data_IF_940661518126
#
_entry.id   IF_940661518126
#
_cell.length_a   1.000
_cell.length_b   1.000
_cell.length_c   1.000
_cell.angle_alpha   90.00
_cell.angle_beta   90.00
_cell.angle_gamma   90.00
#
_symmetry.space_group_name_H-M   'P 1'
#
loop_
_entity.id
_entity.type
_entity.pdbx_description
1 polymer ?
#
# COMPACT_ATOMS: atom_id res chain seq x y z
N UNK A 1 -20.66 -1.55 5.59
CA UNK A 1 -20.26 -1.05 4.25
C UNK A 1 -18.83 -0.05 4.56
N UNK A 2 -18.06 -0.71 3.55
CA UNK A 2 -16.40 0.01 3.43
C UNK A 2 -16.63 0.58 2.21
N UNK A 3 -16.35 2.07 2.35
CA UNK A 3 -15.79 3.15 1.00
C UNK A 3 -14.89 3.15 1.29
N UNK A 4 -14.40 3.59 -0.32
CA UNK A 4 -13.01 3.84 -0.51
C UNK A 4 -12.85 5.19 -1.01
N UNK A 5 -12.21 6.68 -0.56
CA UNK A 5 -12.15 8.06 -1.00
C UNK A 5 -10.39 8.70 -0.70
N UNK A 6 -10.51 9.55 -1.26
CA UNK A 6 -9.39 10.30 -1.19
C UNK A 6 -9.08 10.20 0.44
N UNK A 7 -7.58 10.12 0.47
CA UNK A 7 -7.41 10.18 2.15
C UNK A 7 -6.88 11.80 2.18
N UNK A 8 -7.47 12.46 2.65
CA UNK A 8 -7.41 14.05 3.49
C UNK A 8 -6.61 14.28 4.82
N UNK A 9 -6.03 15.50 5.07
CA UNK A 9 -5.10 15.74 6.16
C UNK A 9 -6.10 15.24 7.53
N UNK A 10 -7.38 15.76 7.67
CA UNK A 10 -8.48 15.11 8.72
C UNK A 10 -8.35 13.44 8.81
N UNK A 11 -7.92 12.62 8.20
CA UNK A 11 -8.30 11.01 8.38
C UNK A 11 -6.68 11.06 8.72
N UNK A 12 -5.59 11.38 8.87
CA UNK A 12 -3.89 11.66 9.62
C UNK A 12 -4.51 10.69 11.21
N UNK A 13 -5.36 11.99 12.09
CA UNK A 13 -5.01 11.48 13.28
C UNK A 13 -5.71 10.23 13.37
N UNK A 14 -6.83 9.69 12.82
CA UNK A 14 -7.06 7.86 13.24
C UNK A 14 -6.24 6.96 12.33
N UNK A 15 -5.57 7.43 11.41
CA UNK A 15 -4.29 6.80 10.65
C UNK A 15 -3.58 6.75 11.48
N UNK A 16 -2.85 7.42 12.66
CA UNK A 16 -1.75 7.50 13.09
C UNK A 16 -1.31 6.14 14.03
N UNK A 17 -2.49 5.64 15.04
CA UNK A 17 -2.82 5.05 16.38
C UNK A 17 -2.66 3.61 15.69
N UNK A 18 -3.31 3.31 14.46
CA UNK A 18 -3.17 2.09 13.24
C UNK A 18 -1.96 1.92 13.04
N UNK A 19 -1.25 2.97 12.23
CA UNK A 19 0.05 2.54 11.90
C UNK A 19 0.86 2.41 12.68
N UNK A 20 1.03 2.71 13.72
CA UNK A 20 1.64 2.55 15.22
C UNK A 20 1.87 1.39 15.73
N UNK A 21 0.54 0.24 15.75
CA UNK A 21 0.28 -0.44 16.09
C UNK A 21 0.80 -1.94 14.91
N UNK A 22 0.50 -1.59 13.74
CA UNK A 22 0.44 -2.56 12.50
C UNK A 22 2.19 -2.35 12.22
N UNK A 23 2.90 -0.86 12.75
CA UNK A 23 4.36 -1.36 11.87
C UNK A 23 5.40 -1.03 13.19
N UNK A 24 4.98 -1.45 14.43
CA UNK A 24 6.48 -1.26 15.39
C UNK A 24 7.14 -2.09 14.78
N UNK A 25 8.61 -1.57 15.30
CA UNK A 25 8.94 -0.63 15.51
C UNK A 25 9.23 0.83 14.78
N UNK A 26 8.99 0.66 13.23
CA UNK A 26 9.41 1.85 12.85
C UNK A 26 8.15 1.96 11.96
N UNK A 27 7.13 2.70 12.70
CA UNK A 27 6.13 3.42 11.70
C UNK A 27 6.30 4.32 10.99
N UNK A 28 5.05 5.02 10.60
CA UNK A 28 5.69 6.43 10.20
C UNK A 28 4.65 7.64 10.52
N UNK A 29 5.53 8.39 10.64
CA UNK A 29 4.72 9.96 11.92
C UNK A 29 3.74 10.27 10.95
N UNK A 30 3.11 11.03 11.85
CA UNK A 30 2.18 11.92 11.65
C UNK A 30 2.44 12.93 10.74
N UNK A 31 3.41 13.44 10.68
CA UNK A 31 4.69 14.59 10.07
C UNK A 31 4.78 14.20 8.28
N UNK A 32 5.39 12.40 8.61
CA UNK A 32 5.28 11.82 7.30
C UNK A 32 4.12 11.84 6.33
N UNK A 33 3.26 11.11 6.83
CA UNK A 33 1.70 10.95 6.33
C UNK A 33 1.29 12.56 5.92
N UNK A 34 1.67 13.90 6.69
CA UNK A 34 0.91 15.33 6.16
C UNK A 34 2.31 15.39 4.63
N UNK A 35 3.25 15.35 5.03
CA UNK A 35 4.47 15.32 3.33
C UNK A 35 4.25 14.43 2.34
N UNK A 36 3.36 13.35 2.59
CA UNK A 36 3.22 12.00 1.25
C UNK A 36 1.92 13.10 0.89
N UNK A 37 0.91 13.49 1.88
CA UNK A 37 -0.50 14.16 1.14
C UNK A 37 -0.10 15.88 0.48
N UNK A 38 0.84 16.46 0.71
CA UNK A 38 1.16 17.65 0.42
C UNK A 38 1.67 17.40 -1.00
N UNK A 39 2.22 16.63 -1.50
CA UNK A 39 2.95 16.59 -3.01
C UNK A 39 1.74 15.81 -3.65
N UNK A 40 0.62 16.80 -4.22
CA UNK A 40 -0.68 16.32 -4.74
C UNK A 40 -0.33 15.86 -6.14
N UNK A 41 0.96 16.05 -6.55
CA UNK A 41 1.00 15.83 -8.46
C UNK A 41 1.32 14.65 -8.57
N UNK A 42 2.23 14.06 -7.44
CA UNK A 42 2.62 12.53 -7.69
C UNK A 42 2.33 11.55 -6.40
N UNK A 43 1.54 11.96 -5.91
CA UNK A 43 1.31 11.44 -4.51
C UNK A 43 -0.64 10.81 -4.72
N UNK A 44 -0.46 9.84 -4.49
CA UNK A 44 -1.96 9.41 -4.50
C UNK A 44 -2.48 8.20 -3.40
N UNK A 45 -3.07 8.75 -2.41
CA UNK A 45 -3.51 8.12 -1.66
C UNK A 45 -5.02 7.87 -1.15
N UNK A 46 -4.95 7.11 -0.64
CA UNK A 46 -7.08 6.25 -0.50
C UNK A 46 -6.82 6.08 1.06
N UNK A 47 -7.84 6.38 1.26
CA UNK A 47 -8.83 5.38 3.07
C UNK A 47 -9.96 4.75 3.26
N UNK A 48 -10.04 3.86 3.46
CA UNK A 48 -11.18 2.43 3.48
C UNK A 48 -11.78 3.56 4.66
N UNK A 49 -12.91 3.86 4.18
CA UNK A 49 -14.10 4.19 5.68
C UNK A 49 -15.37 3.21 6.30
N UNK A 50 -15.52 2.57 7.40
CA UNK A 50 -16.76 1.87 7.91
C UNK A 50 -17.00 3.08 8.87
N UNK A 51 -18.21 2.79 8.58
CA UNK A 51 -19.03 4.02 9.02
C UNK A 51 -18.17 5.11 9.67
N UNK A 52 -17.53 5.56 8.89
CA UNK A 52 -16.85 7.01 8.84
C UNK A 52 -15.30 6.81 9.89
N UNK A 53 -15.08 5.66 9.82
CA UNK A 53 -14.03 5.05 10.72
C UNK A 53 -12.86 4.38 9.86
N UNK A 54 -12.06 5.29 10.60
CA UNK A 54 -10.25 4.41 9.12
C UNK A 54 -10.54 3.05 9.62
N UNK A 55 -10.30 2.30 8.61
CA UNK A 55 -9.75 0.74 8.70
C UNK A 55 -9.44 0.30 7.91
N UNK A 56 -8.83 0.92 7.04
CA UNK A 56 -7.02 1.11 5.90
C UNK A 56 -6.80 2.13 5.23
N UNK A 57 -5.93 1.79 4.43
CA UNK A 57 -5.30 3.06 3.87
C UNK A 57 -4.37 2.58 2.53
N UNK A 58 -4.17 2.71 1.78
CA UNK A 58 -3.23 3.07 0.60
C UNK A 58 -2.80 3.60 -0.31
N UNK A 59 -1.38 3.83 -0.32
CA UNK A 59 -0.18 5.33 -1.21
C UNK A 59 0.25 4.62 -2.07
N UNK A 60 -0.04 5.67 -3.37
CA UNK A 60 1.26 5.17 -4.60
C UNK A 60 1.89 6.69 -4.77
N UNK A 61 2.86 6.28 -4.99
CA UNK A 61 4.39 7.67 -5.53
C UNK A 61 4.25 7.49 -7.04
N UNK A 62 4.07 8.47 -8.07
CA UNK A 62 4.13 8.01 -9.51
C UNK A 62 5.29 8.98 -9.23
N UNK A 63 6.48 7.98 -10.44
CA UNK A 63 7.91 8.30 -10.60
C UNK A 63 7.58 8.64 -12.45
N UNK A 64 9.10 9.50 -13.09
CA UNK A 64 8.66 9.17 -14.10
C UNK A 64 8.42 7.94 -15.41
N UNK A 65 9.00 6.71 -14.84
CA UNK A 65 9.32 4.99 -15.13
C UNK A 65 8.28 4.14 -14.40
N UNK A 66 7.73 4.15 -13.57
CA UNK A 66 6.80 3.61 -12.64
C UNK A 66 6.09 4.01 -11.56
N UNK A 67 5.30 3.64 -10.52
CA UNK A 67 4.50 4.28 -9.91
C UNK A 67 4.76 2.93 -8.69
N UNK A 68 5.29 3.42 -7.53
CA UNK A 68 5.63 2.88 -6.22
C UNK A 68 4.51 2.76 -5.42
N UNK A 69 3.91 1.60 -4.60
CA UNK A 69 3.33 1.38 -3.29
C UNK A 69 3.90 1.65 -2.39
N UNK A 70 3.72 3.14 -1.73
CA UNK A 70 4.48 3.36 -0.58
C UNK A 70 3.71 3.19 0.85
N UNK A 71 3.01 2.82 0.70
CA UNK A 71 2.10 1.75 2.49
C UNK A 71 0.76 1.38 1.59
N UNK A 72 0.74 -0.09 2.51
CA UNK A 72 -0.98 -0.60 2.36
C UNK A 72 -1.11 -1.22 3.50
N UNK A 73 -2.33 -0.64 4.40
CA UNK A 73 -2.69 -1.35 5.71
C UNK A 73 -3.94 -1.39 5.75
N UNK A 74 -4.31 -2.76 6.75
CA UNK A 74 -5.45 -2.93 6.60
C UNK A 74 -5.35 -2.59 8.65
N UNK A 75 -6.73 -2.25 9.17
CA UNK A 75 -6.69 -2.21 10.65
C UNK A 75 -7.35 -3.72 11.02
N UNK A 76 -6.58 -4.13 12.29
CA UNK A 76 -6.88 -5.19 12.81
C UNK A 76 -7.86 -5.51 12.37
N UNK A 77 -8.89 -5.52 13.08
CA UNK A 77 -10.42 -5.53 12.83
C UNK A 77 -11.34 -6.10 11.60
N UNK A 78 -10.56 -4.96 10.22
CA UNK A 78 -10.80 -5.53 9.43
C UNK A 78 -9.71 -6.62 8.55
N UNK A 79 -9.15 -6.74 8.46
CA UNK A 79 -8.06 -8.16 8.30
C UNK A 79 -9.17 -9.16 8.05
N UNK A 80 -8.58 -10.32 6.98
CA UNK A 80 -9.74 -11.06 6.32
C UNK A 80 -10.89 -11.00 5.85
N UNK A 81 -11.22 -9.95 5.65
CA UNK A 81 -12.37 -9.04 4.72
C UNK A 81 -12.30 -8.94 3.25
N UNK A 82 -10.93 -9.10 2.96
CA UNK A 82 -10.86 -8.56 1.03
C UNK A 82 -10.26 -7.07 1.04
N UNK A 83 -10.28 -6.08 2.24
CA UNK A 83 -10.01 -4.88 2.08
C UNK A 83 -8.64 -4.50 1.38
N UNK A 84 -7.47 -5.31 1.79
CA UNK A 84 -6.45 -5.28 1.48
C UNK A 84 -6.69 -5.15 -0.56
N UNK A 85 -6.68 -6.31 -1.07
CA UNK A 85 -7.13 -6.59 -1.79
C UNK A 85 -7.89 -5.48 -2.82
N UNK A 86 -9.16 -5.12 -2.16
CA UNK A 86 -10.06 -3.83 -2.28
C UNK A 86 -8.98 -2.73 -3.04
N UNK A 87 -8.70 -2.25 -1.68
CA UNK A 87 -7.03 -1.11 -1.88
C UNK A 87 -6.15 -0.90 -2.98
N UNK A 88 -5.49 -2.34 -2.91
CA UNK A 88 -4.60 -2.98 -4.17
C UNK A 88 -5.48 -2.38 -5.68
N UNK A 89 -6.52 -3.31 -5.72
CA UNK A 89 -6.92 -2.68 -7.08
C UNK A 89 -7.20 -1.38 -7.36
N UNK A 90 -7.87 -0.69 -6.27
CA UNK A 90 -7.87 0.64 -6.69
C UNK A 90 -6.61 1.47 -6.82
N UNK A 91 -5.97 1.01 -6.24
CA UNK A 91 -4.59 1.84 -6.70
C UNK A 91 -4.24 1.42 -8.18
N UNK A 92 -3.86 0.20 -8.38
CA UNK A 92 -3.67 -0.19 -9.77
C UNK A 92 -4.39 0.34 -10.75
N UNK A 93 -5.83 0.53 -10.61
CA UNK A 93 -6.71 1.16 -11.62
C UNK A 93 -5.93 2.55 -11.35
N UNK A 94 -5.98 2.92 -10.13
CA UNK A 94 -5.35 4.90 -10.46
C UNK A 94 -4.04 4.58 -11.33
N UNK A 95 -3.00 4.15 -11.14
CA UNK A 95 -1.77 4.30 -12.33
C UNK A 95 -2.06 3.86 -13.25
N UNK A 96 -2.89 2.73 -13.65
CA UNK A 96 -3.51 2.93 -15.10
C UNK A 96 -4.30 4.23 -16.08
N UNK A 97 -5.20 4.45 -15.01
CA UNK A 97 -5.44 5.90 -15.56
C UNK A 97 -4.67 7.00 -15.98
N UNK A 98 -3.55 6.72 -15.08
CA UNK A 98 -2.47 7.99 -15.28
C UNK A 98 -1.45 7.55 -16.62
N UNK A 99 -1.37 6.24 -16.84
CA UNK A 99 -0.60 5.70 -17.78
C UNK A 99 0.63 5.24 -17.18
N UNK A 100 0.32 4.80 -16.39
CA UNK A 100 1.98 3.73 -15.49
C UNK A 100 1.55 2.35 -15.79
N UNK A 101 2.94 2.03 -16.53
CA UNK A 101 2.91 0.54 -17.27
C UNK A 101 3.33 -0.43 -15.95
N UNK A 102 4.05 -0.01 -15.02
CA UNK A 102 4.80 -0.96 -14.09
C UNK A 102 4.46 -0.07 -12.66
N UNK A 103 3.88 -1.47 -11.73
CA UNK A 103 4.19 -0.94 -10.63
C UNK A 103 4.93 -1.73 -9.77
N UNK A 104 5.54 -1.29 -8.30
CA UNK A 104 6.70 -2.04 -7.81
C UNK A 104 6.31 -1.20 -6.45
N UNK A 105 6.66 -2.44 -5.55
CA UNK A 105 6.74 -1.99 -4.15
C UNK A 105 7.34 -2.94 -3.01
N UNK A 106 7.85 -2.78 -2.02
CA UNK A 106 8.62 -3.67 -1.24
C UNK A 106 7.90 -4.15 -0.14
N UNK A 107 8.23 -5.27 0.54
CA UNK A 107 7.79 -6.10 1.15
C UNK A 107 8.60 -6.68 1.91
N UNK A 108 8.43 -7.18 3.48
CA UNK A 108 9.57 -7.98 4.16
C UNK A 108 9.62 -9.65 3.53
N UNK A 109 10.26 -9.60 4.01
CA UNK A 109 10.77 -11.61 3.51
C UNK A 109 9.62 -12.32 4.43
N UNK A 110 9.85 -12.00 5.51
CA UNK A 110 8.24 -12.66 6.40
C UNK A 110 7.52 -12.20 6.61
N UNK A 111 6.62 -11.44 5.62
CA UNK A 111 5.35 -11.05 5.89
C UNK A 111 4.77 -11.98 4.20
N UNK A 112 4.52 -13.55 4.97
CA UNK A 112 3.72 -13.75 3.53
C UNK A 112 2.57 -13.81 3.29
N UNK A 113 1.34 -13.08 4.28
CA UNK A 113 0.10 -12.99 3.86
C UNK A 113 0.61 -11.50 2.75
N UNK A 114 1.38 -10.96 2.60
CA UNK A 114 1.40 -9.52 2.00
C UNK A 114 1.88 -10.46 0.61
N UNK A 115 3.01 -11.53 1.18
CA UNK A 115 3.56 -11.59 -0.82
C UNK A 115 2.11 -12.30 -1.46
N UNK A 116 1.58 -13.21 -0.76
CA UNK A 116 0.32 -13.85 -1.17
C UNK A 116 -0.82 -12.86 -2.14
N UNK A 117 -1.00 -11.80 -1.18
CA UNK A 117 -1.99 -10.92 -1.89
C UNK A 117 -0.83 -10.30 -3.21
N UNK A 118 0.18 -9.99 -2.92
CA UNK A 118 0.54 -9.25 -4.05
C UNK A 118 1.06 -9.85 -5.09
N UNK A 119 0.98 -11.44 -5.16
CA UNK A 119 1.58 -12.60 -6.19
C UNK A 119 0.31 -12.75 -6.68
N UNK A 120 -1.03 -12.82 -6.18
CA UNK A 120 -2.10 -12.96 -6.87
C UNK A 120 -2.67 -11.77 -7.36
N UNK A 121 -2.41 -10.47 -7.82
CA UNK A 121 -2.46 -9.45 -8.63
C UNK A 121 -1.71 -9.13 -9.71
N UNK A 122 -0.48 -10.75 -9.65
CA UNK A 122 0.32 -10.20 -10.80
C UNK A 122 1.84 -9.55 -10.38
N UNK A 123 2.04 -9.82 -9.22
CA UNK A 123 3.31 -9.20 -8.73
C UNK A 123 4.33 -9.75 -8.92
N UNK A 124 5.48 -10.03 -9.23
CA UNK A 124 6.60 -10.80 -9.42
C UNK A 124 8.01 -10.10 -8.53
N UNK A 125 9.05 -11.19 -8.04
CA UNK A 125 9.98 -10.79 -7.32
C UNK A 125 11.10 -10.15 -8.83
N UNK A 126 11.88 -9.30 -8.32
CA UNK A 126 12.57 -8.33 -9.32
C UNK A 126 14.14 -7.98 -8.92
N UNK A 127 13.79 -7.89 -7.05
CA UNK A 127 14.73 -7.35 -6.44
C UNK A 127 14.89 -7.91 -5.29
N UNK A 128 15.88 -7.94 -4.14
CA UNK A 128 16.18 -8.60 -2.98
C UNK A 128 17.04 -7.73 -2.17
N UNK A 129 16.44 -7.05 -0.99
CA UNK A 129 17.60 -5.81 -0.45
C UNK A 129 17.87 -6.70 0.45
N UNK A 130 18.66 -7.70 1.03
CA UNK A 130 19.49 -8.28 2.00
C UNK A 130 19.81 -7.72 3.21
N UNK A 131 19.05 -8.02 3.75
CA UNK A 131 19.06 -7.10 5.31
C UNK A 131 18.78 -6.10 5.55
N UNK A 132 17.63 -5.07 4.93
CA UNK A 132 17.17 -4.13 4.31
C UNK A 132 16.29 -3.68 5.92
N UNK A 133 15.78 -4.36 6.52
CA UNK A 133 14.63 -4.33 7.79
C UNK A 133 15.40 -4.67 8.92
N UNK A 134 14.36 -3.81 10.00
CA UNK A 134 15.59 -4.32 11.28
C UNK A 134 15.50 -6.01 11.81
N UNK A 135 16.63 -6.42 12.57
CA UNK A 135 16.26 -7.87 12.63
C UNK A 135 17.12 -8.69 10.86
N UNK A 136 17.62 -7.67 10.32
CA UNK A 136 18.37 -8.86 9.32
C UNK A 136 17.30 -9.39 8.28
N UNK A 137 16.34 -8.68 8.70
CA UNK A 137 15.02 -9.61 7.66
C UNK A 137 15.02 -8.79 5.89
N UNK A 138 15.42 -9.41 4.93
CA UNK A 138 15.29 -8.94 3.67
C UNK A 138 14.12 -8.44 3.07
N UNK A 139 14.32 -7.85 2.67
CA UNK A 139 13.21 -6.63 1.65
C UNK A 139 12.99 -6.86 0.33
N UNK A 140 11.89 -7.86 0.09
CA UNK A 140 11.79 -8.23 -1.41
C UNK A 140 10.92 -6.86 -2.28
N UNK A 141 11.40 -6.94 -3.45
CA UNK A 141 10.91 -6.20 -4.48
C UNK A 141 10.15 -6.67 -5.35
N UNK A 142 8.39 -6.51 -5.19
CA UNK A 142 7.95 -6.91 -6.37
C UNK A 142 7.72 -5.60 -7.46
N UNK A 143 7.36 -6.34 -8.84
CA UNK A 143 7.08 -5.65 -9.28
C UNK A 143 5.53 -5.71 -10.48
N UNK A 144 4.76 -5.55 -11.13
CA UNK A 144 3.57 -5.55 -12.01
C UNK A 144 4.00 -5.10 -13.24
N UNK A 145 3.96 -5.41 -14.35
CA UNK A 145 3.56 -4.85 -15.69
C UNK A 145 1.90 -4.66 -15.90
N UNK A 146 2.02 -3.60 -16.85
CA UNK A 146 0.21 -3.74 -17.39
C UNK A 146 -0.23 -5.35 -18.38
N UNK A 147 -0.93 -5.51 -18.00
CA UNK A 147 -1.56 -6.55 -18.59
C UNK A 147 -0.99 -8.08 -18.09
N UNK A 148 -0.55 -7.74 -16.93
CA UNK A 148 0.11 -9.31 -15.99
C UNK A 148 -1.51 -9.62 -15.53
N UNK A 149 -1.38 -11.04 -15.34
CA UNK A 149 -2.70 -12.01 -15.40
C UNK A 149 -2.72 -11.46 -13.39
N UNK A 150 -4.39 -11.85 -13.57
CA UNK A 150 -4.14 -11.95 -12.29
C UNK A 150 -5.14 -13.23 -11.82
N UNK A 151 -4.71 -13.98 -10.73
CA UNK A 151 -5.38 -15.04 -10.47
C UNK A 151 -6.66 -14.87 -9.36
N UNK A 152 -7.49 -15.11 -10.10
CA UNK A 152 -8.78 -15.14 -9.61
C UNK A 152 -8.96 -16.84 -8.69
N UNK A 153 -9.99 -16.68 -7.32
CA UNK A 153 -9.81 -17.60 -6.53
C UNK A 153 -11.01 -18.20 -6.35
#
# INVERSE_FOLDING_TARGET
MIVLTPMRWWHVAAVVPIERELFAPEPWSERLFWSELGQVDTRHYLVALHDEQVVGWAGLCDYPDEAFVQTLAVAPAAQGTGLGARLLVALLGDAARRGQRTVSLEVRADNAPAQRLYARHGFTRTAVRRGYYPGGVDGLVLTRRAGAPTLVR
#
